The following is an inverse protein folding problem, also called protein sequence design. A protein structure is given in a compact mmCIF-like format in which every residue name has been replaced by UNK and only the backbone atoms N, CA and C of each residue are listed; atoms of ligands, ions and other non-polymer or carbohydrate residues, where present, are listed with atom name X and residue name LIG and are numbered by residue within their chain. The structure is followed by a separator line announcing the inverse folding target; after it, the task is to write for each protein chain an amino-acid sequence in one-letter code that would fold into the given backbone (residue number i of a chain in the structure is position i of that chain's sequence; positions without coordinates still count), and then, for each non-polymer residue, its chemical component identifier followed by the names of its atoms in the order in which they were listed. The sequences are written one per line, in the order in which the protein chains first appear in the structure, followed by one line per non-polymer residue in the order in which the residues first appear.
data_IF_959849565045
#
_entry.id   IF_959849565045
#
_cell.length_a   1.000
_cell.length_b   1.000
_cell.length_c   1.000
_cell.angle_alpha   90.00
_cell.angle_beta   90.00
_cell.angle_gamma   90.00
#
_symmetry.space_group_name_H-M   'P 1'
#
loop_
_entity.id
_entity.type
_entity.pdbx_description
1 polymer ?
#
# COMPACT_ATOMS: atom_id res chain seq x y z
N UNK A 1 -22.92 -14.01 -26.96
CA UNK A 1 -22.96 -12.74 -25.83
C UNK A 1 -21.90 -12.31 -25.64
N UNK A 2 -21.22 -11.10 -25.81
CA UNK A 2 -20.22 -10.43 -24.95
C UNK A 2 -20.34 -10.10 -23.75
N UNK A 3 -18.94 -10.79 -23.26
CA UNK A 3 -18.80 -11.21 -21.51
C UNK A 3 -18.96 -9.57 -21.37
N UNK A 4 -19.41 -8.86 -20.66
CA UNK A 4 -18.91 -8.09 -19.67
C UNK A 4 -17.41 -7.44 -19.37
N UNK A 5 -17.04 -6.33 -19.53
CA UNK A 5 -15.85 -5.66 -19.45
C UNK A 5 -15.58 -5.67 -18.10
N UNK A 6 -14.60 -6.84 -17.40
CA UNK A 6 -14.41 -6.49 -16.40
C UNK A 6 -14.10 -5.41 -15.88
N UNK A 7 -14.39 -4.76 -14.70
CA UNK A 7 -13.69 -3.42 -14.34
C UNK A 7 -12.46 -2.96 -13.65
N UNK A 8 -11.59 -4.11 -13.05
CA UNK A 8 -10.33 -4.04 -13.12
C UNK A 8 -9.52 -4.05 -14.15
N UNK A 9 -10.16 -3.99 -15.42
CA UNK A 9 -9.53 -4.00 -16.89
C UNK A 9 -9.51 -2.80 -17.73
N UNK A 10 -10.56 -1.91 -16.90
CA UNK A 10 -10.63 -0.82 -17.42
C UNK A 10 -9.61 0.87 -17.32
N UNK A 11 -9.03 0.67 -18.92
CA UNK A 11 -8.05 1.86 -18.51
C UNK A 11 -8.57 2.68 -17.90
N UNK A 12 -9.45 3.15 -18.18
CA UNK A 12 -9.65 4.55 -17.48
C UNK A 12 -9.83 4.74 -15.65
N UNK A 13 -10.19 3.78 -15.80
CA UNK A 13 -9.70 3.23 -14.07
C UNK A 13 -8.59 3.25 -13.48
N UNK A 14 -7.56 2.26 -14.55
CA UNK A 14 -6.15 2.34 -14.32
C UNK A 14 -5.27 3.83 -14.13
N UNK A 15 -5.74 4.38 -15.05
CA UNK A 15 -5.54 6.03 -15.03
C UNK A 15 -6.05 6.77 -13.74
N UNK A 16 -6.67 6.90 -13.74
CA UNK A 16 -7.36 7.52 -12.28
C UNK A 16 -6.95 7.08 -11.07
N UNK A 17 -6.34 5.91 -10.56
CA UNK A 17 -5.65 5.26 -9.76
C UNK A 17 -4.28 5.51 -9.61
N UNK A 18 -4.01 5.68 -10.90
CA UNK A 18 -2.28 5.99 -11.18
C UNK A 18 -2.19 7.70 -10.37
N UNK A 19 -3.08 8.28 -11.44
CA UNK A 19 -3.20 9.92 -10.65
C UNK A 19 -3.55 9.90 -9.31
N UNK A 20 -4.41 9.08 -8.70
CA UNK A 20 -4.55 9.46 -7.76
C UNK A 20 -3.41 9.18 -6.45
N UNK A 21 -3.11 7.76 -6.71
CA UNK A 21 -2.14 7.82 -5.81
C UNK A 21 -0.60 8.50 -6.09
N UNK A 22 -0.37 8.76 -7.12
CA UNK A 22 0.85 9.41 -7.47
C UNK A 22 0.33 10.78 -6.99
N UNK A 23 -0.56 11.24 -6.50
CA UNK A 23 -0.53 12.28 -6.04
C UNK A 23 -0.84 12.56 -4.06
N UNK A 24 -1.07 11.38 -3.92
CA UNK A 24 -1.14 11.01 -2.70
C UNK A 24 0.08 10.88 -2.08
N UNK A 25 1.13 10.09 -2.83
CA UNK A 25 2.47 10.23 -2.44
C UNK A 25 3.06 11.01 -2.88
N UNK A 26 3.09 11.95 -3.79
CA UNK A 26 3.61 13.40 -3.82
C UNK A 26 2.83 14.00 -2.54
N UNK A 27 2.19 14.15 -2.19
CA UNK A 27 1.49 14.98 -1.05
C UNK A 27 2.04 14.88 0.29
N UNK A 28 1.90 13.68 0.43
CA UNK A 28 2.41 12.89 1.62
C UNK A 28 3.96 13.13 1.95
N UNK A 29 4.80 13.33 0.53
CA UNK A 29 6.10 13.48 0.73
C UNK A 29 6.68 14.84 1.04
N UNK A 30 6.09 15.71 0.21
CA UNK A 30 6.54 17.20 0.25
C UNK A 30 5.44 18.11 1.15
N UNK A 31 4.45 17.44 1.85
CA UNK A 31 4.01 18.34 2.46
C UNK A 31 3.31 17.51 4.65
N UNK A 32 3.82 16.20 4.23
CA UNK A 32 3.56 15.59 5.40
C UNK A 32 4.74 14.65 5.93
N UNK A 33 5.86 14.95 5.87
CA UNK A 33 7.14 14.89 6.77
C UNK A 33 7.94 13.94 5.68
N UNK A 34 7.78 13.72 4.31
CA UNK A 34 8.68 13.40 3.55
C UNK A 34 8.62 12.10 3.55
N UNK A 35 7.35 11.14 3.59
CA UNK A 35 6.71 9.50 3.88
C UNK A 35 5.61 9.43 2.53
N UNK A 36 6.15 8.18 1.83
CA UNK A 36 5.07 7.65 0.91
C UNK A 36 4.01 7.41 1.53
N UNK A 37 2.85 7.40 1.22
CA UNK A 37 1.29 6.72 1.85
C UNK A 37 1.53 5.28 1.10
N UNK A 38 2.47 4.85 0.17
CA UNK A 38 1.42 3.62 -1.29
C UNK A 38 3.31 3.10 -1.22
N UNK A 39 4.36 3.74 -1.38
CA UNK A 39 5.46 3.20 -1.96
C UNK A 39 6.17 3.06 -0.95
N UNK A 40 6.05 2.00 -0.13
CA UNK A 40 6.78 1.25 0.94
C UNK A 40 8.25 0.83 1.00
N UNK A 41 8.51 0.53 -0.58
CA UNK A 41 9.76 0.67 -0.63
C UNK A 41 10.72 1.80 -1.00
N UNK A 42 10.36 3.19 -1.34
CA UNK A 42 10.87 4.39 -0.84
C UNK A 42 11.05 4.59 0.26
N UNK A 43 9.82 4.36 1.33
CA UNK A 43 10.35 4.59 2.77
C UNK A 43 11.04 3.96 3.42
N UNK A 44 11.54 2.53 3.01
CA UNK A 44 13.09 1.83 3.04
C UNK A 44 14.36 1.82 2.42
N UNK A 45 14.21 2.50 1.55
CA UNK A 45 14.94 3.46 0.96
C UNK A 45 15.57 4.72 1.62
N UNK A 46 14.50 5.42 2.40
CA UNK A 46 14.86 6.64 3.08
C UNK A 46 15.33 6.23 4.23
N UNK A 47 14.90 5.05 4.66
CA UNK A 47 15.36 4.60 6.34
C UNK A 47 16.68 4.60 5.77
N UNK A 48 17.13 3.50 5.32
CA UNK A 48 18.32 3.11 4.97
C UNK A 48 19.21 4.33 5.04
N UNK A 49 18.72 5.28 3.91
CA UNK A 49 19.81 6.24 3.64
C UNK A 49 19.71 7.54 5.28
N UNK A 50 18.90 7.51 5.66
CA UNK A 50 18.45 8.36 7.32
C UNK A 50 19.82 7.20 8.03
N UNK A 51 19.64 6.10 8.25
CA UNK A 51 20.51 5.42 9.17
C UNK A 51 21.80 5.68 8.86
N UNK A 52 22.28 5.38 7.33
CA UNK A 52 23.78 5.64 7.12
C UNK A 52 24.54 6.84 7.28
N UNK A 53 24.09 7.76 7.32
CA UNK A 53 23.72 9.32 7.39
C UNK A 53 24.11 9.50 9.08
N UNK A 54 23.44 8.47 9.90
CA UNK A 54 23.03 8.63 11.50
C UNK A 54 22.42 9.63 11.67
N UNK A 55 21.31 10.12 10.86
CA UNK A 55 20.25 10.25 11.26
C UNK A 55 18.92 9.65 12.36
N UNK A 56 19.16 9.33 13.22
CA UNK A 56 18.09 7.71 13.77
C UNK A 56 17.13 8.61 14.27
N UNK A 57 16.81 9.91 14.09
CA UNK A 57 15.33 10.25 14.47
C UNK A 57 14.23 10.45 13.19
N UNK A 58 15.18 11.06 12.15
CA UNK A 58 14.82 11.16 10.88
C UNK A 58 14.16 9.51 10.43
N UNK A 59 15.19 8.61 11.03
CA UNK A 59 15.25 7.15 10.27
C UNK A 59 13.63 6.26 10.94
N UNK A 60 13.75 6.86 12.46
CA UNK A 60 12.08 6.34 12.95
C UNK A 60 11.04 6.97 12.83
N UNK A 61 10.88 7.68 11.95
CA UNK A 61 9.75 8.28 11.00
C UNK A 61 9.30 7.41 9.71
N UNK A 62 10.73 6.64 9.72
CA UNK A 62 10.18 5.92 8.25
C UNK A 62 10.04 4.69 8.90
N UNK A 63 10.68 4.36 9.92
CA UNK A 63 10.07 2.77 11.03
C UNK A 63 8.64 2.78 11.00
N UNK A 64 8.14 3.53 11.55
CA UNK A 64 6.60 3.59 11.70
C UNK A 64 5.86 2.86 11.06
N UNK A 65 5.53 4.16 9.52
CA UNK A 65 4.78 3.41 8.15
C UNK A 65 5.21 2.05 8.24
N UNK A 66 5.96 1.45 8.58
CA UNK A 66 6.68 0.40 7.31
C UNK A 66 6.09 -0.75 8.68
N UNK A 67 6.55 -0.40 10.25
CA UNK A 67 6.28 -1.34 10.93
C UNK A 67 4.73 -1.36 11.08
N UNK A 68 3.67 -0.40 10.66
CA UNK A 68 1.89 -0.47 10.74
C UNK A 68 1.50 -0.97 9.55
N UNK A 69 2.23 -1.14 8.41
CA UNK A 69 1.93 -2.17 6.79
C UNK A 69 2.41 -3.46 7.35
N UNK A 70 3.75 -3.53 7.81
CA UNK A 70 3.55 -5.24 8.56
C UNK A 70 2.92 -5.83 9.19
N UNK A 71 2.65 -5.09 10.08
CA UNK A 71 1.58 -5.83 11.56
C UNK A 71 -0.21 -5.85 10.41
N UNK A 72 -0.61 -4.85 9.82
CA UNK A 72 -1.38 -4.94 8.67
C UNK A 72 -1.41 -6.24 7.99
N UNK A 73 -0.13 -6.43 7.29
CA UNK A 73 -0.40 -7.63 6.51
C UNK A 73 -0.30 -8.62 7.21
N UNK A 74 0.78 -8.96 8.40
CA UNK A 74 0.41 -9.44 9.24
C UNK A 74 -0.92 -10.44 9.87
N UNK A 75 -2.17 -9.27 10.45
CA UNK A 75 -3.23 -9.71 10.69
C UNK A 75 -3.87 -9.89 9.41
N UNK A 76 -3.80 -9.14 8.24
CA UNK A 76 -4.33 -9.85 7.15
C UNK A 76 -4.29 -11.28 6.60
N UNK A 77 -2.90 -11.87 7.13
CA UNK A 77 -2.50 -12.99 6.89
C UNK A 77 -3.41 -14.08 8.14
N UNK A 78 -3.07 -13.68 9.12
CA UNK A 78 -3.92 -14.46 9.98
C UNK A 78 -5.21 -14.68 10.36
N UNK A 79 -5.86 -13.96 9.24
CA UNK A 79 -7.16 -13.50 9.34
C UNK A 79 -7.28 -15.04 8.22
N UNK A 80 -6.50 -14.98 7.23
CA UNK A 80 -7.11 -15.57 6.20
C UNK A 80 -6.59 -17.42 6.41
N UNK A 81 -5.80 -17.25 7.18
CA UNK A 81 -5.93 -18.72 8.04
C UNK A 81 -6.68 -19.15 9.07
N UNK A 82 -7.32 -18.42 10.11
CA UNK A 82 -8.23 -18.52 10.76
C UNK A 82 -9.40 -18.83 10.25
N UNK A 83 -10.29 -18.08 9.02
CA UNK A 83 -11.63 -18.38 8.14
C UNK A 83 -11.35 -19.74 7.51
N UNK A 84 -12.62 -20.60 7.45
CA UNK A 84 -12.78 -21.50 6.66
C UNK A 84 -12.63 -21.39 5.52
N UNK A 85 -11.90 -21.91 4.56
CA UNK A 85 -12.08 -22.34 3.11
C UNK A 85 -13.63 -22.13 2.67
N UNK A 86 -14.22 -22.74 3.71
CA UNK A 86 -15.90 -22.16 3.06
C UNK A 86 -16.42 -21.38 2.90
N UNK A 87 -15.48 -19.63 3.55
CA UNK A 87 -16.11 -18.63 2.78
C UNK A 87 -15.52 -18.06 1.29
N UNK A 88 -16.18 -19.15 0.60
CA UNK A 88 -16.06 -18.49 -1.20
C UNK A 88 -16.12 -17.12 -1.03
N UNK A 89 -15.94 -16.36 0.17
CA UNK A 89 -15.58 -14.76 -0.95
C UNK A 89 -14.56 -14.93 -2.06
N UNK A 90 -15.01 -15.24 -2.92
CA UNK A 90 -14.71 -15.05 -4.16
C UNK A 90 -15.20 -13.28 -4.22
N UNK A 91 -14.81 -12.55 -4.19
CA UNK A 91 -14.87 -11.25 -4.39
C UNK A 91 -15.00 -10.32 -5.70
N UNK A 92 -15.06 -11.44 -7.12
CA UNK A 92 -15.03 -11.84 -7.87
C UNK A 92 -16.92 -12.00 -8.14
N UNK A 93 -17.07 -12.84 -7.52
CA UNK A 93 -18.14 -13.69 -7.31
C UNK A 93 -19.94 -12.80 -6.68
N UNK A 94 -19.62 -12.07 -6.46
CA UNK A 94 -20.82 -10.85 -5.81
C UNK A 94 -21.36 -9.76 -6.60
N UNK A 95 -20.94 -9.69 -7.71
CA UNK A 95 -21.17 -8.52 -8.86
C UNK A 95 -21.50 -9.06 -10.25
#
# INVERSE_FOLDING_TARGET
MAKPKQMSENFILGIILAAVGGYLDAYTYLVRGGVFANAQTGNIVLLGINLAEGSYLNALQYLFPIAAFSVGVLISEAIKIKLPKSYHLHWRQII
#
